data_IF_078347458622
#
_entry.id   IF_078347458622
#
_cell.length_a   1.000
_cell.length_b   1.000
_cell.length_c   1.000
_cell.angle_alpha   90.00
_cell.angle_beta   90.00
_cell.angle_gamma   90.00
#
_symmetry.space_group_name_H-M   'P 1'
#
loop_
_entity.id
_entity.type
_entity.pdbx_description
1 polymer ?
#
# COMPACT_ATOMS: atom_id res chain seq x y z
N UNK A 1 8.30 -22.18 13.06
CA UNK A 1 8.90 -20.99 12.36
C UNK A 1 8.17 -19.75 13.16
N UNK A 2 8.93 -18.83 13.46
CA UNK A 2 8.11 -17.27 13.91
C UNK A 2 7.23 -17.01 12.66
N UNK A 3 6.54 -16.34 13.51
CA UNK A 3 5.15 -15.73 11.91
C UNK A 3 5.59 -13.93 11.89
N UNK A 4 5.87 -14.26 10.65
CA UNK A 4 6.56 -13.31 9.90
C UNK A 4 5.40 -12.13 9.48
N UNK A 5 5.14 -10.75 9.98
CA UNK A 5 4.89 -9.93 10.51
C UNK A 5 5.17 -7.87 9.83
N UNK A 6 5.90 -7.91 9.93
CA UNK A 6 6.56 -6.85 10.10
C UNK A 6 7.41 -6.35 8.41
N UNK A 7 6.83 -5.74 7.66
CA UNK A 7 7.61 -5.49 6.52
C UNK A 7 8.72 -4.32 6.52
N UNK A 8 9.30 -4.86 5.77
CA UNK A 8 10.57 -3.93 5.79
C UNK A 8 11.06 -3.04 5.05
N UNK A 9 9.60 -2.88 4.24
CA UNK A 9 9.92 -1.60 3.23
C UNK A 9 8.43 -1.46 2.71
N UNK A 10 7.99 0.03 2.71
CA UNK A 10 6.86 0.73 2.08
C UNK A 10 6.03 -0.64 1.06
N UNK A 11 7.13 -0.51 0.02
CA UNK A 11 6.27 -1.15 -1.23
C UNK A 11 6.00 -2.81 -0.54
N UNK A 12 7.24 -3.39 0.09
CA UNK A 12 6.71 -4.82 0.91
C UNK A 12 5.28 -4.86 1.06
N UNK A 13 5.11 -4.10 2.14
CA UNK A 13 3.81 -3.86 2.72
C UNK A 13 2.60 -3.70 1.94
N UNK A 14 2.62 -2.92 0.80
CA UNK A 14 1.75 -2.59 0.02
C UNK A 14 1.57 -3.93 -0.57
N UNK A 15 2.59 -4.75 -1.42
CA UNK A 15 2.83 -5.41 -2.02
C UNK A 15 2.11 -6.86 -1.34
N UNK A 16 2.68 -7.34 0.53
CA UNK A 16 2.18 -8.25 1.17
C UNK A 16 0.50 -8.02 1.03
N UNK A 17 0.01 -6.59 1.18
CA UNK A 17 -1.20 -6.82 1.48
C UNK A 17 -2.05 -6.58 0.48
N UNK A 18 -2.06 -6.00 -1.02
CA UNK A 18 -2.65 -6.02 -1.95
C UNK A 18 -2.59 -7.34 -2.93
N UNK A 19 -1.35 -8.22 -2.67
CA UNK A 19 -1.15 -9.43 -3.55
C UNK A 19 -1.54 -10.57 -3.04
N UNK A 20 -0.90 -10.59 -1.64
CA UNK A 20 -0.99 -11.88 -0.51
C UNK A 20 -2.09 -11.98 -0.10
N UNK A 21 -2.93 -10.67 0.85
CA UNK A 21 -3.96 -10.58 1.51
C UNK A 21 -5.20 -10.12 0.83
N UNK A 22 -5.31 -9.00 -0.02
CA UNK A 22 -6.77 -8.89 -0.09
C UNK A 22 -6.75 -9.65 -1.43
N UNK A 23 -6.41 -10.33 -2.27
CA UNK A 23 -6.38 -11.34 -3.28
C UNK A 23 -6.88 -12.36 -2.89
N UNK A 24 -6.80 -12.79 -2.01
CA UNK A 24 -6.79 -14.20 -0.50
C UNK A 24 -8.43 -13.82 0.11
N UNK A 25 -8.69 -12.84 -0.20
CA UNK A 25 -10.20 -12.55 0.67
C UNK A 25 -9.84 -12.04 1.73
N UNK A 26 -9.11 -11.30 2.14
CA UNK A 26 -8.90 -10.59 3.39
C UNK A 26 -9.37 -9.16 3.23
N UNK A 27 -10.86 -8.67 3.40
CA UNK A 27 -10.92 -7.34 2.87
C UNK A 27 -11.50 -6.81 4.30
N UNK A 28 -11.80 -7.39 5.54
CA UNK A 28 -12.69 -6.71 6.67
C UNK A 28 -10.93 -6.51 7.52
N UNK A 29 -11.01 -4.90 8.01
CA UNK A 29 -9.91 -4.79 8.56
C UNK A 29 -9.66 -3.65 10.06
N UNK A 30 -8.89 -4.00 10.42
CA UNK A 30 -8.62 -2.49 11.56
C UNK A 30 -7.22 -2.12 11.02
N UNK A 31 -6.81 -0.86 11.12
CA UNK A 31 -6.23 -0.23 11.29
C UNK A 31 -5.36 0.32 12.38
N UNK A 32 -4.49 0.53 12.72
CA UNK A 32 -3.81 1.64 14.13
C UNK A 32 -2.47 1.90 14.13
N UNK A 33 -2.03 2.82 15.47
CA UNK A 33 -0.74 2.98 15.59
C UNK A 33 0.12 2.73 16.87
N UNK A 34 1.41 2.35 16.71
CA UNK A 34 1.56 1.32 18.23
C UNK A 34 2.17 3.06 18.73
N UNK A 35 2.01 3.12 19.94
CA UNK A 35 2.71 4.37 20.92
C UNK A 35 4.03 4.59 20.98
N UNK A 36 4.46 5.75 20.72
CA UNK A 36 6.06 5.66 20.59
C UNK A 36 6.26 4.91 22.36
N UNK A 37 5.61 4.97 23.71
CA UNK A 37 5.91 4.48 24.72
C UNK A 37 5.99 2.74 24.45
N UNK A 38 5.76 2.55 23.54
CA UNK A 38 5.45 0.59 23.22
C UNK A 38 6.09 0.25 22.62
N UNK A 39 6.82 -0.64 23.35
CA UNK A 39 7.68 -2.19 22.32
C UNK A 39 7.14 -2.71 21.35
N UNK A 40 7.46 -2.17 19.95
CA UNK A 40 6.42 -2.79 18.81
C UNK A 40 6.30 -4.51 18.62
N UNK A 41 7.59 -5.11 18.81
CA UNK A 41 7.53 -6.21 18.91
C UNK A 41 6.47 -7.24 19.98
N UNK A 42 6.17 -6.88 21.07
CA UNK A 42 5.30 -6.72 22.25
C UNK A 42 3.93 -6.65 21.88
N UNK A 43 3.47 -5.64 20.63
CA UNK A 43 2.20 -5.38 20.37
C UNK A 43 1.97 -6.36 19.39
N UNK A 44 3.03 -6.58 18.31
CA UNK A 44 3.04 -7.62 18.12
C UNK A 44 2.42 -9.28 17.72
N UNK A 45 3.65 -9.37 19.41
CA UNK A 45 2.66 -11.28 20.18
C UNK A 45 1.70 -10.65 20.49
N UNK A 46 1.30 -10.00 21.37
CA UNK A 46 -0.41 -9.86 21.84
C UNK A 46 -0.86 -10.18 21.16
N UNK A 47 -1.20 -9.58 19.62
CA UNK A 47 -2.07 -9.04 19.04
C UNK A 47 -2.15 -10.77 17.93
N UNK A 48 -0.88 -11.52 17.57
CA UNK A 48 -0.87 -12.58 17.06
C UNK A 48 -1.43 -13.52 17.95
N UNK A 49 -1.41 -13.25 19.19
CA UNK A 49 -1.95 -14.45 19.95
C UNK A 49 -3.26 -14.55 20.13
N UNK A 50 -3.68 -12.85 20.33
CA UNK A 50 -5.26 -12.68 20.55
C UNK A 50 -6.21 -12.98 19.93
N UNK A 51 -5.49 -12.64 18.64
CA UNK A 51 -6.65 -13.01 17.57
C UNK A 51 -6.34 -15.00 16.62
N UNK A 52 -5.50 -15.18 17.43
CA UNK A 52 -4.91 -16.63 16.87
C UNK A 52 -4.36 -17.20 15.62
N UNK A 53 -3.34 -15.69 15.19
CA UNK A 53 -3.12 -15.74 13.29
C UNK A 53 -1.48 -16.25 13.06
N UNK A 54 -0.60 -16.91 14.21
CA UNK A 54 0.38 -17.55 13.94
C UNK A 54 0.05 -19.17 13.81
N UNK A 55 -1.15 -19.18 12.38
CA UNK A 55 -1.51 -20.61 11.77
C UNK A 55 -0.99 -21.40 10.80
N UNK A 56 -0.70 -22.67 10.31
CA UNK A 56 -0.05 -22.71 9.44
C UNK A 56 -1.44 -22.96 8.18
N UNK A 57 -0.90 -22.71 6.83
CA UNK A 57 -1.40 -22.63 5.73
C UNK A 57 -2.82 -23.66 5.46
N UNK A 58 -2.48 -24.82 5.80
CA UNK A 58 -3.34 -25.57 5.85
C UNK A 58 -4.52 -25.62 7.12
N UNK A 59 -4.55 -25.06 8.10
CA UNK A 59 -5.27 -24.82 9.10
C UNK A 59 -6.29 -23.78 8.51
N UNK A 60 -5.38 -22.33 8.63
CA UNK A 60 -6.07 -21.33 7.47
C UNK A 60 -6.97 -22.02 6.73
N UNK A 61 -6.73 -23.12 5.59
CA UNK A 61 -7.85 -23.39 4.61
C UNK A 61 -8.73 -23.87 5.27
N UNK A 62 -8.49 -24.99 6.36
CA UNK A 62 -9.63 -25.60 7.02
C UNK A 62 -10.85 -24.97 7.85
N UNK A 63 -10.23 -24.07 8.42
CA UNK A 63 -11.22 -22.87 9.15
C UNK A 63 -11.63 -22.27 7.89
N UNK A 64 -11.56 -21.84 6.98
CA UNK A 64 -12.25 -21.08 5.95
C UNK A 64 -13.77 -22.02 5.43
N UNK A 65 -13.33 -23.23 4.95
CA UNK A 65 -13.91 -24.30 4.47
C UNK A 65 -15.35 -24.28 5.72
N UNK A 66 -14.86 -24.22 6.60
CA UNK A 66 -15.99 -24.51 8.18
C UNK A 66 -16.22 -23.20 8.45
N UNK A 67 -15.95 -22.06 7.56
CA UNK A 67 -16.87 -20.86 7.79
C UNK A 67 -16.30 -20.26 9.31
N UNK A 68 -15.16 -20.22 9.13
CA UNK A 68 -14.57 -19.13 9.93
C UNK A 68 -13.53 -18.58 9.48
N UNK A 69 -13.23 -17.54 9.52
CA UNK A 69 -12.43 -16.28 9.32
C UNK A 69 -11.24 -16.80 9.68
N UNK A 70 -10.15 -16.36 8.72
CA UNK A 70 -8.79 -16.24 8.76
C UNK A 70 -8.85 -14.81 9.27
N UNK A 71 -6.95 -14.64 9.97
CA UNK A 71 -6.70 -13.43 10.43
C UNK A 71 -4.77 -13.61 9.97
N UNK A 72 -4.86 -12.16 9.21
CA UNK A 72 -3.61 -12.13 9.10
C UNK A 72 -2.94 -10.23 10.27
N UNK A 73 -2.04 -10.55 10.14
CA UNK A 73 -1.71 -9.11 11.05
C UNK A 73 -0.40 -8.53 10.07
N UNK A 74 -0.25 -7.57 9.68
CA UNK A 74 0.94 -7.00 9.05
C UNK A 74 1.06 -5.57 9.76
N UNK A 75 2.79 -5.31 9.92
CA UNK A 75 3.11 -3.84 10.74
C UNK A 75 4.55 -3.78 9.47
N UNK A 76 3.85 -2.30 9.70
CA UNK A 76 5.44 -1.82 9.07
C UNK A 76 5.58 -0.12 9.87
N UNK A 77 7.01 -0.16 10.70
CA UNK A 77 7.31 0.64 11.46
C UNK A 77 6.49 0.49 12.86
N UNK A 78 5.46 1.65 13.23
CA UNK A 78 4.33 1.45 14.21
C UNK A 78 3.38 1.51 13.38
N UNK A 79 2.88 1.67 12.15
CA UNK A 79 1.24 1.50 11.75
C UNK A 79 1.20 -0.52 11.47
N UNK A 80 0.03 -0.27 12.12
CA UNK A 80 -0.07 -2.05 12.08
C UNK A 80 -1.39 -2.28 11.12
N UNK A 81 -1.86 -3.07 10.88
CA UNK A 81 -2.62 -3.96 10.06
C UNK A 81 -3.43 -5.28 10.18
N UNK A 82 -4.42 -5.24 10.94
CA UNK A 82 -5.23 -6.65 11.18
C UNK A 82 -6.19 -6.80 9.93
N UNK A 83 -6.03 -7.88 9.49
CA UNK A 83 -6.89 -8.69 8.19
C UNK A 83 -7.37 -9.71 8.23
N UNK A 84 -9.12 -9.65 7.91
CA UNK A 84 -9.64 -10.84 8.11
C UNK A 84 -10.49 -11.28 6.71
N UNK A 85 -10.50 -12.60 6.78
CA UNK A 85 -11.65 -13.21 5.51
C UNK A 85 -12.83 -13.57 6.08
N UNK A 86 -14.27 -13.55 5.29
CA UNK A 86 -15.27 -13.67 5.76
C UNK A 86 -15.60 -14.58 6.97
N UNK A 87 -16.12 -15.00 7.89
CA UNK A 87 -16.59 -15.66 8.60
C UNK A 87 -16.83 -16.09 9.91
N UNK A 88 -16.84 -16.71 10.99
CA UNK A 88 -16.94 -16.34 12.16
C UNK A 88 -16.03 -16.41 12.74
N UNK A 89 -15.26 -15.26 13.88
CA UNK A 89 -14.26 -14.84 14.56
C UNK A 89 -14.95 -13.93 15.33
N UNK A 90 -14.11 -13.85 16.96
CA UNK A 90 -14.16 -12.99 18.09
C UNK A 90 -14.20 -11.79 17.49
N UNK A 91 -12.98 -11.65 16.93
CA UNK A 91 -11.84 -10.28 16.22
C UNK A 91 -13.65 -9.49 15.67
N UNK A 92 -14.65 -9.80 15.21
CA UNK A 92 -15.88 -8.76 14.63
C UNK A 92 -16.46 -8.46 15.80
N UNK A 93 -16.71 -9.70 17.21
CA UNK A 93 -17.39 -8.60 17.93
C UNK A 93 -16.65 -8.08 18.96
N UNK A 94 -15.52 -8.08 18.91
CA UNK A 94 -14.35 -7.30 19.64
C UNK A 94 -14.21 -5.68 19.24
N UNK A 95 -13.59 -5.99 17.64
CA UNK A 95 -13.79 -4.72 17.12
C UNK A 95 -14.84 -3.82 16.69
N UNK A 96 -16.02 -4.88 16.71
CA UNK A 96 -17.44 -4.01 16.77
C UNK A 96 -17.54 -3.00 15.34
N UNK A 97 -17.96 -1.71 15.82
CA UNK A 97 -17.85 -0.64 14.27
C UNK A 97 -16.48 -0.40 14.23
N UNK A 98 -15.71 -0.46 14.97
CA UNK A 98 -14.08 -0.43 14.34
C UNK A 98 -13.56 -1.18 12.99
N UNK A 99 -14.19 -2.32 12.89
CA UNK A 99 -13.66 -2.93 11.23
C UNK A 99 -14.74 -2.15 10.60
N UNK A 100 -13.36 -2.00 9.14
CA UNK A 100 -14.24 -1.87 7.91
C UNK A 100 -13.80 -2.83 6.77
N UNK A 101 -14.40 -2.89 5.92
CA UNK A 101 -14.44 -3.45 4.73
C UNK A 101 -13.71 -2.81 3.35
N UNK A 102 -12.58 -2.88 3.29
CA UNK A 102 -11.76 -2.24 2.55
C UNK A 102 -12.39 -2.92 0.52
N UNK A 103 -13.22 -3.41 0.45
CA UNK A 103 -14.31 -3.10 -1.32
C UNK A 103 -15.28 -2.09 -0.89
N UNK A 104 -15.59 -1.26 0.25
CA UNK A 104 -16.29 -0.02 0.68
C UNK A 104 -15.55 1.20 0.78
N UNK A 105 -13.98 1.31 1.99
CA UNK A 105 -13.52 1.95 2.19
C UNK A 105 -11.95 1.23 2.34
N UNK A 106 -11.05 1.65 1.46
CA UNK A 106 -10.07 1.86 1.08
C UNK A 106 -9.03 2.01 2.46
N UNK A 107 -7.82 1.35 2.74
CA UNK A 107 -7.05 1.14 3.54
C UNK A 107 -5.94 2.40 3.12
N UNK A 108 -5.79 3.42 3.72
CA UNK A 108 -4.78 4.47 3.88
C UNK A 108 -3.67 4.14 4.08
N UNK A 109 -2.62 4.15 3.77
CA UNK A 109 -1.17 4.15 3.98
C UNK A 109 0.01 4.32 3.28
N UNK A 110 0.95 5.32 3.72
CA UNK A 110 1.94 6.21 3.28
C UNK A 110 1.46 7.09 1.65
N UNK A 111 0.08 7.54 1.65
CA UNK A 111 -0.04 8.08 0.54
C UNK A 111 -0.93 7.17 -0.27
N UNK A 112 -1.01 6.04 -0.18
CA UNK A 112 -1.76 4.92 -0.91
C UNK A 112 -2.97 4.90 -0.69
N UNK A 113 -3.67 4.73 -1.17
CA UNK A 113 -5.32 3.99 -1.27
C UNK A 113 -4.98 2.88 -1.84
N UNK A 114 -5.21 1.92 -1.03
CA UNK A 114 -5.48 0.43 -1.28
C UNK A 114 -7.27 -0.54 -0.69
N UNK A 115 -8.01 -0.68 -1.84
CA UNK A 115 -8.57 -1.05 -2.17
C UNK A 115 -8.76 -2.84 -3.13
N UNK A 116 -10.34 -2.47 -3.24
CA UNK A 116 -11.04 -3.81 -4.22
C UNK A 116 -11.41 -3.16 -5.29
N UNK A 117 -11.66 -3.45 -6.56
CA UNK A 117 -12.54 -2.71 -7.21
C UNK A 117 -12.55 -3.75 -8.43
N UNK A 118 -13.55 -4.14 -9.20
CA UNK A 118 -13.98 -4.70 -10.30
C UNK A 118 -13.36 -5.90 -10.07
N UNK A 119 -13.50 -6.50 -9.28
CA UNK A 119 -13.29 -8.32 -8.94
C UNK A 119 -11.75 -8.47 -8.31
N UNK A 120 -10.52 -7.50 -8.32
CA UNK A 120 -8.84 -7.65 -7.87
C UNK A 120 -8.65 -6.52 -7.01
N UNK A 121 -7.32 -6.66 -6.06
CA UNK A 121 -6.83 -5.43 -5.76
C UNK A 121 -6.89 -4.32 -6.45
N UNK A 122 -6.88 -3.05 -5.92
CA UNK A 122 -6.63 -1.89 -6.56
C UNK A 122 -5.67 -0.89 -5.54
N UNK A 123 -4.16 -0.44 -6.15
CA UNK A 123 -3.45 0.13 -5.16
C UNK A 123 -3.60 1.52 -6.21
N UNK A 124 -4.09 2.91 -5.55
CA UNK A 124 -3.36 4.23 -6.17
C UNK A 124 -2.86 5.20 -4.89
N UNK A 125 -2.20 6.43 -5.87
CA UNK A 125 -2.27 6.86 -4.86
C UNK A 125 -3.71 7.65 -3.95
N UNK A 126 -3.21 8.09 -2.93
CA UNK A 126 -4.43 8.72 -2.43
C UNK A 126 -4.88 10.13 -3.00
N UNK A 127 -6.45 10.53 -2.96
CA UNK A 127 -7.00 11.17 -3.42
C UNK A 127 -6.38 12.94 -2.99
N UNK A 128 -6.16 12.72 -1.71
CA UNK A 128 -5.30 14.36 -1.35
C UNK A 128 -3.94 14.64 -1.79
N UNK A 129 -3.33 13.24 -1.69
CA UNK A 129 -1.80 13.19 -1.73
C UNK A 129 -1.51 13.69 -3.65
N UNK A 130 -2.36 12.93 -4.06
CA UNK A 130 -2.67 13.03 -5.94
C UNK A 130 -2.93 14.71 -6.31
N UNK A 131 -3.73 15.15 -5.89
CA UNK A 131 -4.23 16.71 -5.55
C UNK A 131 -3.13 17.33 -5.72
N UNK A 132 -2.24 16.89 -4.07
CA UNK A 132 -1.28 18.19 -3.83
C UNK A 132 0.15 17.45 -5.12
N UNK A 133 0.25 16.57 -5.19
CA UNK A 133 1.45 16.14 -6.39
C UNK A 133 1.15 16.71 -7.47
N UNK A 134 -0.06 17.13 -7.92
CA UNK A 134 -0.50 17.30 -9.58
C UNK A 134 -0.53 19.22 -9.32
N UNK A 135 -0.85 19.70 -8.01
CA UNK A 135 -0.75 20.97 -7.92
C UNK A 135 1.02 21.47 -7.84
N UNK A 136 1.54 20.71 -7.19
CA UNK A 136 2.80 21.13 -7.17
C UNK A 136 3.53 20.77 -8.67
N UNK A 137 3.80 19.63 -9.15
CA UNK A 137 4.38 19.98 -10.73
C UNK A 137 3.59 20.60 -11.36
N UNK A 138 2.62 21.12 -11.38
CA UNK A 138 1.83 22.46 -12.36
C UNK A 138 2.69 23.67 -11.78
N UNK A 139 2.76 24.00 -10.75
CA UNK A 139 3.57 25.20 -10.33
C UNK A 139 4.81 24.97 -10.99
N UNK A 140 5.58 23.94 -10.39
CA UNK A 140 7.31 23.68 -11.35
C UNK A 140 7.11 23.53 -12.67
N UNK A 141 5.93 23.39 -13.79
CA UNK A 141 6.10 22.60 -14.99
C UNK A 141 6.53 23.99 -15.61
N UNK A 142 6.09 25.63 -15.37
CA UNK A 142 6.70 26.84 -15.88
C UNK A 142 8.30 26.85 -15.27
N UNK A 143 8.85 27.26 -14.07
CA UNK A 143 9.70 27.27 -13.19
C UNK A 143 10.93 26.23 -13.57
N UNK A 144 10.57 25.33 -13.83
CA UNK A 144 11.65 24.27 -13.36
C UNK A 144 12.04 23.48 -15.42
N UNK A 145 13.50 23.45 -15.73
CA UNK A 145 13.60 22.44 -17.39
C UNK A 145 13.03 21.01 -16.96
N UNK A 146 13.27 20.74 -18.24
CA UNK A 146 12.55 19.30 -18.61
C UNK A 146 12.86 18.21 -17.45
N UNK A 147 14.27 18.35 -18.18
CA UNK A 147 15.06 16.96 -17.10
C UNK A 147 14.82 16.79 -15.54
N UNK A 148 14.95 18.43 -14.56
CA UNK A 148 14.44 18.42 -13.20
C UNK A 148 13.44 17.66 -13.35
N UNK A 149 12.39 18.38 -13.87
CA UNK A 149 10.89 17.51 -13.33
C UNK A 149 10.74 16.24 -14.01
N UNK A 150 11.74 15.83 -15.10
CA UNK A 150 11.97 13.97 -15.16
C UNK A 150 12.34 13.04 -14.14
N UNK A 151 13.81 13.74 -13.51
CA UNK A 151 14.07 13.09 -12.50
C UNK A 151 12.86 13.18 -11.12
N UNK A 152 12.60 14.29 -10.74
CA UNK A 152 11.40 14.04 -9.98
C UNK A 152 10.45 13.44 -9.79
N UNK A 153 10.02 13.67 -11.13
CA UNK A 153 9.05 12.06 -11.24
C UNK A 153 9.13 11.07 -11.43
N UNK A 154 10.61 10.97 -11.83
CA UNK A 154 10.78 9.15 -11.52
C UNK A 154 11.54 8.87 -9.96
N UNK A 155 11.75 9.80 -9.03
CA UNK A 155 11.97 9.67 -7.64
C UNK A 155 10.58 9.61 -6.66
N UNK A 156 9.54 9.57 -7.46
CA UNK A 156 8.43 9.66 -6.74
C UNK A 156 8.32 8.46 -6.15
N UNK A 157 7.92 8.21 -4.15
CA UNK A 157 7.88 6.78 -4.30
C UNK A 157 7.03 5.92 -4.11
N UNK A 158 6.27 6.14 -5.31
CA UNK A 158 5.01 5.22 -5.32
C UNK A 158 5.07 3.89 -6.60
N UNK A 159 5.12 2.69 -5.92
CA UNK A 159 4.96 1.40 -7.41
C UNK A 159 4.17 1.86 -7.93
N UNK A 160 4.60 1.12 -9.36
CA UNK A 160 4.01 1.63 -10.69
C UNK A 160 2.70 0.42 -11.21
N UNK A 161 1.37 0.40 -9.80
CA UNK A 161 0.34 -0.27 -10.07
C UNK A 161 -0.42 0.97 -11.10
N UNK A 162 -1.01 -0.53 -11.69
CA UNK A 162 -2.12 0.52 -13.24
C UNK A 162 -2.55 1.39 -12.72
N UNK A 163 -3.16 1.30 -11.51
CA UNK A 163 -3.92 2.98 -11.02
C UNK A 163 -2.72 4.08 -10.82
N UNK A 164 -1.59 4.01 -10.30
CA UNK A 164 -0.96 4.59 -9.86
C UNK A 164 -0.20 5.51 -11.11
N UNK A 165 0.23 4.60 -12.17
CA UNK A 165 0.34 4.93 -13.25
C UNK A 165 -0.07 5.78 -14.15
N UNK A 166 -1.59 5.45 -14.13
CA UNK A 166 -2.93 6.33 -14.56
C UNK A 166 -2.40 7.62 -14.08
N UNK A 167 -2.56 7.64 -13.39
CA UNK A 167 -2.50 8.94 -12.03
C UNK A 167 -1.34 9.79 -12.35
N UNK A 168 -0.15 9.38 -12.11
CA UNK A 168 1.40 9.72 -12.60
C UNK A 168 1.21 10.33 -14.40
N UNK A 169 0.79 9.49 -15.05
CA UNK A 169 0.55 9.97 -16.69
C UNK A 169 -0.21 10.98 -16.81
N UNK A 170 -1.66 10.98 -15.69
CA UNK A 170 -2.49 12.03 -15.69
C UNK A 170 -1.53 13.72 -15.62
N UNK A 171 -1.09 13.34 -14.36
CA UNK A 171 0.00 14.88 -13.71
C UNK A 171 0.90 14.85 -14.93
N UNK A 172 1.92 14.40 -15.63
CA UNK A 172 2.45 14.28 -16.85
C UNK A 172 1.59 14.85 -18.04
N UNK A 173 0.76 14.44 -18.21
CA UNK A 173 0.07 14.90 -19.39
C UNK A 173 -0.34 16.52 -19.17
N UNK A 174 -0.89 16.84 -18.21
CA UNK A 174 -1.53 18.36 -17.31
C UNK A 174 0.20 19.50 -17.34
N UNK A 175 0.47 18.66 -17.09
CA UNK A 175 2.88 19.62 -16.61
C UNK A 175 2.75 19.67 -18.49
N UNK A 176 2.45 18.97 -19.36
CA UNK A 176 3.22 18.92 -20.82
C UNK A 176 2.31 20.23 -21.27
N UNK A 177 0.93 19.45 -21.08
CA UNK A 177 -0.14 20.38 -21.44
C UNK A 177 0.54 22.19 -21.23
N UNK A 178 0.53 22.15 -20.11
CA UNK A 178 1.00 24.07 -19.64
C UNK A 178 2.23 24.28 -20.22
N UNK A 179 3.38 23.22 -20.29
CA UNK A 179 4.48 23.55 -20.85
C UNK A 179 4.53 24.06 -22.13
N UNK A 180 3.58 23.24 -23.48
CA UNK A 180 3.33 23.63 -24.55
C UNK A 180 2.49 24.94 -24.99
N UNK A 181 1.49 25.28 -24.14
CA UNK A 181 1.17 26.91 -24.14
C UNK A 181 2.25 27.91 -24.32
N UNK A 182 3.47 27.10 -23.49
CA UNK A 182 4.53 28.38 -22.88
C UNK A 182 5.88 28.48 -23.55
N UNK A 183 5.33 27.03 -24.97
CA UNK A 183 6.71 27.01 -25.96
C UNK A 183 7.77 26.31 -24.79
N UNK A 184 7.46 25.63 -23.96
CA UNK A 184 8.45 25.07 -23.04
C UNK A 184 8.85 23.39 -23.63
N UNK A 185 10.13 23.01 -23.78
CA UNK A 185 10.15 21.60 -23.90
C UNK A 185 9.48 20.98 -23.13
N UNK A 186 8.47 19.51 -24.01
CA UNK A 186 7.72 18.95 -22.95
C UNK A 186 8.56 17.47 -22.66
N UNK A 187 8.18 17.32 -20.96
CA UNK A 187 8.57 16.02 -20.13
C UNK A 187 8.55 14.80 -21.01
N UNK A 188 9.84 14.02 -21.02
CA UNK A 188 9.62 12.68 -21.41
C UNK A 188 9.13 11.57 -21.00
N UNK A 189 7.49 10.99 -21.38
CA UNK A 189 6.98 9.79 -20.43
C UNK A 189 8.05 8.73 -20.36
N UNK A 190 9.03 8.37 -20.46
CA UNK A 190 10.07 7.99 -20.66
C UNK A 190 10.38 8.03 -19.01
N UNK A 191 10.54 8.53 -18.00
CA UNK A 191 10.88 9.33 -16.73
C UNK A 191 9.85 8.99 -15.94
N UNK A 192 8.85 7.94 -15.96
CA UNK A 192 8.11 7.53 -15.33
C UNK A 192 8.54 5.73 -15.66
N UNK A 193 8.31 5.22 -14.00
CA UNK A 193 8.50 3.73 -13.97
C UNK A 193 7.14 3.33 -14.39
N UNK A 194 7.29 2.16 -15.43
CA UNK A 194 6.65 1.16 -15.52
C UNK A 194 6.39 -0.34 -15.31
N UNK A 195 7.72 -0.71 -14.49
CA UNK A 195 7.76 -2.03 -13.76
C UNK A 195 7.95 -2.01 -12.56
N UNK A 196 7.04 -2.57 -11.56
CA UNK A 196 7.09 -2.65 -10.20
C UNK A 196 8.57 -3.32 -9.82
N UNK A 197 8.79 -3.59 -8.72
CA UNK A 197 10.14 -4.11 -7.45
C UNK A 197 9.15 -4.71 -7.73
N UNK A 198 9.27 -6.38 -7.22
CA UNK A 198 8.89 -7.65 -6.35
C UNK A 198 9.92 -7.51 -4.87
N UNK A 199 9.10 -7.33 -4.06
CA UNK A 199 9.61 -7.01 -2.81
C UNK A 199 9.40 -8.82 -2.47
N UNK A 200 10.18 -8.69 -1.02
CA UNK A 200 10.53 -9.53 -0.03
C UNK A 200 9.89 -9.26 0.92
N UNK A 201 9.19 -9.23 1.37
CA UNK A 201 8.53 -8.45 2.35
C UNK A 201 9.09 -8.48 3.68
N UNK A 202 9.63 -9.43 4.22
CA UNK A 202 9.81 -9.64 5.48
C UNK A 202 11.53 -9.47 5.54
N UNK A 203 12.10 -9.45 3.98
CA UNK A 203 13.24 -9.50 4.40
C UNK A 203 14.41 -8.24 4.01
N UNK A 204 15.32 -7.78 5.01
CA UNK A 204 16.11 -6.42 4.75
C UNK A 204 16.04 -6.59 3.33
N UNK A 205 15.78 -5.22 2.65
CA UNK A 205 15.45 -4.57 1.50
C UNK A 205 17.08 -3.96 1.15
N UNK A 206 17.70 -5.03 0.49
CA UNK A 206 19.24 -4.53 0.08
C UNK A 206 19.16 -3.42 -1.53
N UNK A 207 19.76 -2.37 -0.98
CA UNK A 207 19.34 -1.22 -2.34
C UNK A 207 20.64 -1.96 -2.62
N UNK A 208 20.77 -2.44 -4.11
CA UNK A 208 21.51 -2.38 -5.07
C UNK A 208 22.70 -1.16 -5.69
N UNK A 209 23.60 -0.64 -4.56
CA UNK A 209 23.65 0.90 -5.71
C UNK A 209 24.21 0.48 -6.76
N UNK A 210 23.17 0.76 -8.09
CA UNK A 210 23.87 0.73 -9.32
C UNK A 210 24.91 1.65 -9.33
N UNK A 211 25.99 1.09 -9.54
CA UNK A 211 27.53 2.06 -9.68
C UNK A 211 27.13 2.35 -11.09
#
# INVERSE_FOLDING_TARGET
>A
MSYRCVATSIGGFVQQLAVCYMRHGYWFYVTGSIPSRKIPSSIDQKLIQKYGIDLSKYTRARKKRNGQASMQYLRYDRFFLLVATHGHHHFFEEEGKNFRDARRYPIHFNGYSIGWRAGHPRVSIERSTYKDLKAYFLELALHRKADRLAAELHALPYEPYAPVRSQLLCILRAVNRARKKAGFKAVPSSCLRFKRHIYRPFEPYLVEEHS
#
